data_IF_762970502912
#
_entry.id   IF_762970502912
#
_cell.length_a   1.000
_cell.length_b   1.000
_cell.length_c   1.000
_cell.angle_alpha   90.00
_cell.angle_beta   90.00
_cell.angle_gamma   90.00
#
_symmetry.space_group_name_H-M   'P 1'
#
loop_
_entity.id
_entity.type
_entity.pdbx_description
1 polymer ?
#
# COMPACT_ATOMS: atom_id res chain seq x y z
N UNK A 1 -28.60 -4.91 25.24
CA UNK A 1 -28.19 -4.84 23.98
C UNK A 1 -26.80 -4.36 24.04
N UNK A 2 -25.97 -5.02 23.26
CA UNK A 2 -24.54 -5.16 23.30
C UNK A 2 -24.22 -3.81 22.36
N UNK A 3 -23.36 -3.74 22.41
CA UNK A 3 -22.58 -2.21 22.05
C UNK A 3 -21.66 -2.98 20.71
N UNK A 4 -21.93 -3.47 19.96
CA UNK A 4 -21.05 -3.56 18.52
C UNK A 4 -19.50 -2.13 18.27
N UNK A 5 -18.70 -2.77 18.94
CA UNK A 5 -17.38 -2.32 18.72
C UNK A 5 -17.28 -2.34 17.19
N UNK A 6 -16.80 -1.23 16.45
CA UNK A 6 -16.40 -0.56 15.28
C UNK A 6 -14.63 -1.36 15.31
N UNK A 7 -14.14 -2.37 14.68
CA UNK A 7 -13.09 -2.54 14.09
C UNK A 7 -12.26 -1.56 13.32
N UNK A 8 -10.87 -1.00 14.00
CA UNK A 8 -10.19 0.25 13.76
C UNK A 8 -9.95 -0.53 12.37
N UNK A 9 -10.29 1.26 11.27
CA UNK A 9 -9.98 1.59 9.92
C UNK A 9 -8.83 1.08 9.65
N UNK A 10 -8.52 -0.21 8.91
CA UNK A 10 -7.26 -0.17 8.09
C UNK A 10 -6.85 1.23 7.42
N UNK A 11 -6.16 2.09 7.79
CA UNK A 11 -5.78 3.15 7.57
C UNK A 11 -4.67 2.82 6.14
N UNK A 12 -5.00 2.92 5.10
CA UNK A 12 -3.88 3.18 3.96
C UNK A 12 -3.04 4.70 4.40
N UNK A 13 -1.90 4.06 4.91
CA UNK A 13 -1.61 4.85 5.58
C UNK A 13 -0.70 6.37 4.19
N UNK A 14 -1.25 6.65 3.56
CA UNK A 14 -1.02 8.18 2.99
C UNK A 14 -0.08 9.20 3.97
N UNK A 15 1.43 8.64 3.55
CA UNK A 15 2.93 8.73 4.15
C UNK A 15 2.32 10.65 3.85
N UNK A 16 1.95 11.39 4.72
CA UNK A 16 1.97 12.38 4.46
C UNK A 16 3.33 13.41 4.96
N UNK A 17 4.18 13.14 4.18
CA UNK A 17 5.53 13.67 4.79
C UNK A 17 5.55 15.18 4.79
N UNK A 18 6.04 16.12 6.38
CA UNK A 18 6.20 17.75 6.29
C UNK A 18 6.46 17.82 4.86
N UNK A 19 5.95 19.18 3.86
CA UNK A 19 6.70 19.60 3.00
C UNK A 19 7.52 20.67 3.41
N UNK A 20 8.69 20.48 3.77
CA UNK A 20 9.78 21.86 3.45
C UNK A 20 9.60 22.55 2.68
N UNK A 21 9.25 24.15 2.87
CA UNK A 21 9.51 25.41 1.58
C UNK A 21 10.84 25.37 1.32
N UNK A 22 10.60 24.89 0.03
CA UNK A 22 12.26 25.83 -0.62
C UNK A 22 11.87 26.80 -1.41
N UNK A 23 12.49 27.62 -1.02
CA UNK A 23 12.11 29.34 -1.73
C UNK A 23 12.31 28.99 -3.72
N UNK A 24 11.10 29.37 -3.71
CA UNK A 24 11.10 29.88 -5.45
C UNK A 24 11.54 31.15 -6.05
N UNK A 25 12.60 31.06 -6.75
CA UNK A 25 13.23 31.82 -7.80
C UNK A 25 12.79 31.57 -8.89
N UNK A 26 12.28 32.59 -9.25
CA UNK A 26 11.47 33.18 -10.70
C UNK A 26 12.03 33.11 -11.39
N UNK A 27 12.03 32.27 -12.65
CA UNK A 27 12.71 32.59 -14.00
C UNK A 27 12.13 33.00 -15.06
N UNK A 28 13.31 33.87 -15.89
CA UNK A 28 12.91 34.87 -16.99
C UNK A 28 11.88 34.32 -18.16
N UNK A 29 11.17 34.81 -18.65
CA UNK A 29 10.09 34.13 -19.57
C UNK A 29 11.27 34.17 -21.07
N UNK A 30 11.83 33.22 -21.19
CA UNK A 30 12.77 33.55 -22.80
C UNK A 30 12.51 32.36 -24.09
N UNK A 31 11.54 33.28 -24.86
CA UNK A 31 11.66 32.50 -26.37
C UNK A 31 10.75 31.03 -26.58
N UNK A 32 9.33 31.47 -27.38
CA UNK A 32 8.39 30.89 -27.43
C UNK A 32 9.62 30.39 -29.26
N UNK A 33 10.30 28.76 -28.52
CA UNK A 33 10.11 27.91 -29.51
C UNK A 33 9.04 27.28 -29.91
N UNK A 34 9.18 26.59 -31.31
CA UNK A 34 7.97 25.15 -31.78
C UNK A 34 7.50 24.43 -30.89
N UNK A 35 6.24 24.57 -30.80
CA UNK A 35 5.55 24.28 -29.70
C UNK A 35 5.45 23.03 -30.12
N UNK A 36 6.35 21.94 -30.40
CA UNK A 36 6.33 20.49 -30.24
C UNK A 36 5.44 20.02 -29.11
N UNK A 37 3.93 19.82 -29.72
CA UNK A 37 2.66 19.93 -28.45
C UNK A 37 2.96 18.98 -27.54
N UNK A 38 4.01 18.18 -26.94
CA UNK A 38 3.93 17.14 -26.06
C UNK A 38 4.43 17.94 -24.40
N UNK A 39 4.27 17.14 -23.05
CA UNK A 39 4.01 17.74 -21.65
C UNK A 39 6.05 17.17 -21.65
N UNK A 40 6.40 18.22 -21.35
CA UNK A 40 7.92 17.63 -20.91
C UNK A 40 8.27 16.84 -19.59
N UNK A 41 8.64 15.36 -19.59
CA UNK A 41 8.51 14.49 -19.15
C UNK A 41 10.34 14.70 -18.02
N UNK A 42 10.18 14.48 -16.65
CA UNK A 42 11.26 14.16 -16.05
C UNK A 42 11.15 12.17 -15.42
N UNK A 43 12.36 11.79 -14.86
CA UNK A 43 12.65 10.87 -13.97
C UNK A 43 12.29 10.79 -13.07
N UNK A 44 11.33 10.38 -12.19
CA UNK A 44 10.88 10.39 -10.91
C UNK A 44 11.10 9.00 -10.16
N UNK A 45 12.63 9.25 -9.43
CA UNK A 45 13.08 7.77 -8.63
C UNK A 45 13.23 7.86 -7.38
N UNK A 46 12.31 7.07 -6.54
CA UNK A 46 13.05 5.98 -4.96
C UNK A 46 13.83 5.06 -5.14
N UNK A 47 14.36 4.56 -3.81
CA UNK A 47 15.50 3.69 -4.09
C UNK A 47 15.33 2.44 -4.84
N UNK A 48 13.58 2.12 -4.78
CA UNK A 48 13.66 0.85 -5.83
C UNK A 48 12.54 1.38 -6.47
N UNK A 49 11.62 2.26 -7.03
CA UNK A 49 11.25 2.73 -8.24
C UNK A 49 11.81 3.95 -8.90
N UNK A 50 10.93 3.88 -10.11
CA UNK A 50 11.19 4.88 -10.58
C UNK A 50 10.01 5.34 -12.16
N UNK A 51 9.56 6.52 -12.33
CA UNK A 51 8.66 6.88 -13.44
C UNK A 51 8.67 7.96 -14.17
N UNK A 52 8.28 8.37 -15.39
CA UNK A 52 8.73 9.37 -15.96
C UNK A 52 7.18 9.90 -15.67
N UNK A 53 7.64 11.50 -15.24
CA UNK A 53 6.28 12.09 -15.13
C UNK A 53 6.43 14.02 -15.51
N UNK A 54 5.64 14.60 -15.13
CA UNK A 54 6.03 16.02 -15.54
C UNK A 54 6.36 16.65 -14.63
N UNK A 55 7.30 17.42 -14.47
CA UNK A 55 8.05 18.27 -13.34
C UNK A 55 7.71 18.62 -11.62
N UNK A 56 6.38 18.93 -12.36
CA UNK A 56 5.61 19.53 -11.13
C UNK A 56 5.15 18.00 -10.07
N UNK A 57 4.92 16.97 -10.96
CA UNK A 57 4.51 16.15 -9.73
C UNK A 57 5.60 15.64 -8.76
N UNK A 58 4.91 15.39 -7.81
CA UNK A 58 5.31 14.26 -6.62
C UNK A 58 5.55 12.91 -6.74
N UNK A 59 6.49 12.22 -6.35
CA UNK A 59 6.72 10.61 -6.50
C UNK A 59 6.85 10.35 -5.28
N UNK A 60 6.10 9.11 -4.83
CA UNK A 60 6.41 8.41 -3.30
C UNK A 60 6.39 6.79 -3.54
N UNK A 61 6.86 6.11 -2.71
CA UNK A 61 6.46 4.88 -2.67
C UNK A 61 6.71 4.33 -1.11
N UNK A 62 6.45 2.97 -0.35
CA UNK A 62 6.47 2.16 0.30
C UNK A 62 7.70 1.93 0.70
N UNK A 63 7.80 1.53 1.76
CA UNK A 63 9.21 1.18 1.98
C UNK A 63 9.82 -0.18 1.46
N UNK A 64 8.08 -1.55 0.98
CA UNK A 64 8.69 -2.34 0.31
C UNK A 64 8.41 -2.44 -0.89
N UNK A 65 8.48 -0.89 -1.54
CA UNK A 65 8.24 -0.91 -3.11
C UNK A 65 7.15 -1.67 -3.78
N UNK A 66 6.30 -1.84 -2.66
CA UNK A 66 5.24 -2.41 -3.18
C UNK A 66 4.18 -1.60 -3.65
N UNK A 67 3.58 -0.58 -3.70
CA UNK A 67 3.09 0.53 -4.14
C UNK A 67 4.14 1.73 -4.96
N UNK A 68 3.69 2.57 -5.88
CA UNK A 68 4.07 3.72 -5.65
C UNK A 68 3.23 4.77 -6.45
N UNK A 69 3.55 5.98 -6.09
CA UNK A 69 1.70 6.76 -6.39
C UNK A 69 3.16 8.46 -7.14
N UNK A 70 1.97 8.87 -8.04
CA UNK A 70 2.77 10.21 -8.25
C UNK A 70 1.04 11.10 -8.74
N UNK A 71 1.27 12.18 -8.00
CA UNK A 71 0.55 13.36 -7.52
C UNK A 71 1.11 14.76 -8.48
N UNK A 72 0.00 15.13 -9.14
CA UNK A 72 0.29 16.84 -9.99
C UNK A 72 0.20 18.03 -8.65
N UNK A 73 1.40 18.56 -8.80
CA UNK A 73 0.80 19.77 -7.36
C UNK A 73 0.08 20.11 -7.48
N UNK A 74 -0.86 20.48 -8.27
CA UNK A 74 -2.64 21.15 -8.10
C UNK A 74 -3.56 19.55 -7.54
N UNK A 75 -3.05 18.78 -7.51
CA UNK A 75 -4.02 17.35 -7.60
C UNK A 75 -5.32 16.83 -7.97
N UNK A 76 -5.27 17.64 -9.29
CA UNK A 76 -6.31 17.18 -10.26
C UNK A 76 -5.86 16.14 -11.29
N UNK A 77 -4.50 15.44 -11.08
CA UNK A 77 -3.76 14.22 -11.70
C UNK A 77 -3.54 13.06 -10.77
N UNK A 78 -3.65 11.69 -10.74
CA UNK A 78 -2.56 10.93 -10.07
C UNK A 78 -2.56 9.93 -10.93
N UNK A 79 -1.66 9.00 -10.91
CA UNK A 79 -1.12 8.25 -11.48
C UNK A 79 -0.19 7.09 -10.09
N UNK A 80 -0.60 6.00 -10.21
CA UNK A 80 -0.23 4.95 -9.30
C UNK A 80 0.19 3.55 -9.58
N UNK A 81 0.81 2.44 -8.89
CA UNK A 81 1.01 1.22 -8.94
C UNK A 81 0.86 0.46 -7.80
N UNK A 82 0.59 -0.64 -7.68
CA UNK A 82 0.61 -1.34 -6.51
C UNK A 82 0.30 -2.90 -6.85
N UNK A 83 1.16 -3.49 -6.19
CA UNK A 83 1.02 -5.05 -6.02
C UNK A 83 0.61 -5.58 -4.71
N UNK A 84 -0.23 -6.40 -4.22
CA UNK A 84 -1.00 -7.27 -3.36
C UNK A 84 -1.41 -8.02 -3.29
N UNK A 85 -1.20 -9.08 -2.39
CA UNK A 85 -1.94 -10.63 -2.22
C UNK A 85 -3.22 -10.15 -1.34
N UNK A 86 -4.01 -11.03 -1.50
CA UNK A 86 -5.58 -10.88 -1.64
C UNK A 86 -5.65 -12.17 -1.26
N UNK A 87 -5.85 -12.33 0.24
CA UNK A 87 -6.07 -13.60 0.90
C UNK A 87 -8.22 -12.95 1.25
N UNK A 88 -9.01 -13.93 0.54
CA UNK A 88 -10.37 -14.05 0.24
C UNK A 88 -11.02 -14.46 1.62
N UNK A 89 -10.53 -15.05 2.46
CA UNK A 89 -11.30 -15.81 3.61
C UNK A 89 -10.86 -14.58 4.69
N UNK A 90 -10.58 -13.54 4.57
CA UNK A 90 -10.12 -11.87 5.33
C UNK A 90 -11.39 -11.29 5.26
N UNK A 91 -12.25 -12.11 3.91
CA UNK A 91 -13.33 -10.71 3.66
C UNK A 91 -14.29 -10.59 4.78
N UNK A 92 -14.90 -11.74 5.46
CA UNK A 92 -15.69 -11.48 6.83
C UNK A 92 -15.58 -10.53 7.54
N UNK A 93 -14.36 -10.20 7.70
CA UNK A 93 -14.06 -9.88 8.82
C UNK A 93 -13.43 -8.18 8.93
N UNK A 94 -12.34 -8.02 7.22
CA UNK A 94 -12.16 -6.82 6.75
C UNK A 94 -12.91 -6.40 5.83
N UNK A 95 -13.74 -7.26 5.28
CA UNK A 95 -14.72 -5.99 4.10
C UNK A 95 -14.21 -5.98 2.55
N UNK A 96 -14.54 -5.17 1.54
CA UNK A 96 -14.31 -5.06 0.37
C UNK A 96 -12.91 -5.32 -0.01
N UNK A 97 -12.10 -4.53 0.76
CA UNK A 97 -10.39 -5.02 0.08
C UNK A 97 -10.17 -6.39 0.17
N UNK A 98 -10.82 -7.52 0.86
CA UNK A 98 -10.48 -8.73 0.43
C UNK A 98 -11.95 -9.47 -0.11
N UNK A 99 -12.28 -8.37 -1.16
CA UNK A 99 -13.12 -9.12 -2.22
C UNK A 99 -12.80 -9.82 -3.39
N UNK A 100 -13.60 -10.37 -4.15
CA UNK A 100 -12.99 -10.06 -5.37
C UNK A 100 -11.97 -9.21 -6.00
N UNK A 101 -11.78 -9.42 -7.38
CA UNK A 101 -10.44 -8.36 -7.84
C UNK A 101 -11.52 -7.35 -8.11
N UNK A 102 -12.70 -7.28 -8.35
CA UNK A 102 -13.60 -5.74 -9.24
C UNK A 102 -13.70 -4.80 -7.60
N UNK A 103 -14.00 -6.26 -6.63
CA UNK A 103 -14.11 -5.09 -5.63
C UNK A 103 -12.96 -5.23 -4.56
N UNK A 104 -12.07 -5.71 -4.13
CA UNK A 104 -11.01 -5.30 -3.87
C UNK A 104 -10.18 -3.40 -4.34
N UNK A 105 -10.41 -3.87 -6.26
CA UNK A 105 -9.48 -2.59 -7.05
C UNK A 105 -10.51 -0.96 -6.52
N UNK A 106 -11.95 -1.52 -6.59
CA UNK A 106 -13.29 -0.25 -6.37
C UNK A 106 -12.24 0.26 -4.85
N UNK A 107 -12.55 -0.67 -3.95
CA UNK A 107 -11.99 0.26 -2.94
C UNK A 107 -10.90 0.37 -2.68
N UNK A 108 -9.87 0.19 -3.06
CA UNK A 108 -8.76 1.09 -3.30
C UNK A 108 -8.44 2.32 -3.74
N UNK A 109 -9.45 2.17 -4.83
CA UNK A 109 -9.70 3.56 -5.96
C UNK A 109 -10.46 4.13 -4.93
N UNK A 110 -11.26 4.13 -4.07
CA UNK A 110 -12.12 4.72 -3.36
C UNK A 110 -11.58 5.55 -2.28
N UNK A 111 -10.41 4.78 -1.55
CA UNK A 111 -9.26 5.20 -0.80
C UNK A 111 -8.64 5.94 -1.43
N UNK A 112 -8.12 5.91 -2.19
CA UNK A 112 -6.82 6.70 -3.32
C UNK A 112 -7.94 8.57 -3.42
N UNK A 113 -9.16 8.30 -4.11
CA UNK A 113 -10.11 9.42 -4.22
C UNK A 113 -10.25 10.22 -2.76
N UNK A 114 -10.98 9.67 -2.10
CA UNK A 114 -11.66 10.09 -0.42
C UNK A 114 -10.12 11.10 0.17
N UNK A 115 -9.41 9.95 0.00
CA UNK A 115 -7.81 10.73 1.00
C UNK A 115 -6.59 11.13 0.19
N UNK A 116 -6.35 11.41 -1.41
CA UNK A 116 -5.55 11.93 -2.18
C UNK A 116 -6.20 12.93 -3.21
N UNK A 117 -7.76 12.92 -3.83
CA UNK A 117 -8.34 14.04 -4.66
C UNK A 117 -9.24 14.47 -4.11
N UNK A 118 -9.84 14.65 -2.51
CA UNK A 118 -10.47 14.89 -1.79
C UNK A 118 -11.85 14.81 -2.76
N UNK A 119 -12.36 13.64 -3.29
CA UNK A 119 -13.77 13.12 -3.80
C UNK A 119 -14.14 12.02 -3.27
N UNK A 120 -15.29 12.69 -2.07
CA UNK A 120 -16.08 11.33 -1.33
C UNK A 120 -16.84 11.12 -1.91
N UNK A 121 -17.35 11.61 -3.62
CA UNK A 121 -18.74 10.61 -4.22
C UNK A 121 -18.32 9.00 -4.59
N UNK A 122 -17.25 8.29 -4.39
CA UNK A 122 -16.61 7.56 -4.82
C UNK A 122 -16.68 7.61 -6.45
N UNK A 123 -15.84 6.40 -6.60
CA UNK A 123 -15.56 5.91 -8.48
C UNK A 123 -16.65 4.70 -8.69
N UNK A 124 -17.19 4.97 -9.70
CA UNK A 124 -17.99 3.83 -10.20
C UNK A 124 -17.20 3.25 -11.66
N UNK A 125 -17.65 1.96 -12.21
CA UNK A 125 -16.91 1.28 -13.35
C UNK A 125 -18.27 1.83 -13.78
N UNK A 126 -17.10 2.62 -15.45
CA UNK A 126 -18.12 2.98 -16.57
C UNK A 126 -17.93 2.36 -18.24
N UNK A 127 -16.99 0.57 -17.78
CA UNK A 127 -17.25 0.31 -18.55
C UNK A 127 -16.98 -1.43 -18.12
N UNK A 128 -17.24 -2.74 -19.11
CA UNK A 128 -17.10 -3.25 -19.10
C UNK A 128 -15.26 -3.79 -18.64
N UNK A 129 -14.91 -5.06 -18.46
CA UNK A 129 -13.32 -5.39 -18.30
C UNK A 129 -13.11 -6.05 -19.18
N UNK A 130 -11.96 -4.93 -20.14
CA UNK A 130 -11.72 -5.60 -21.42
C UNK A 130 -9.89 -5.75 -21.40
N UNK A 131 -9.66 -6.96 -22.19
CA UNK A 131 -8.28 -6.52 -22.71
C UNK A 131 -7.53 -5.70 -23.13
N UNK A 132 -6.59 -6.18 -22.91
CA UNK A 132 -5.65 -4.54 -22.80
C UNK A 132 -3.98 -4.95 -22.53
N UNK A 133 -3.34 -4.93 -23.96
CA UNK A 133 -2.09 -5.62 -24.00
C UNK A 133 -2.09 -7.05 -24.27
N UNK A 134 -2.90 -7.36 -24.39
CA UNK A 134 -2.95 -9.07 -24.69
C UNK A 134 -2.28 -9.36 -22.95
N UNK A 135 -2.21 -9.03 -21.57
CA UNK A 135 -1.91 -8.94 -21.04
C UNK A 135 -2.70 -8.56 -19.50
N UNK A 136 -3.10 -7.39 -19.05
CA UNK A 136 -3.52 -7.00 -18.43
C UNK A 136 -5.25 -6.55 -19.38
N UNK A 137 -5.79 -6.10 -18.14
CA UNK A 137 -7.33 -6.09 -18.17
C UNK A 137 -7.88 -4.49 -18.19
N UNK A 138 -8.57 -3.84 -18.43
CA UNK A 138 -8.22 -2.54 -18.40
C UNK A 138 -9.97 -1.83 -18.19
N UNK A 139 -10.05 -1.27 -17.73
CA UNK A 139 -11.52 -0.72 -16.64
C UNK A 139 -11.51 1.29 -16.97
N UNK A 140 -12.34 1.54 -17.63
CA UNK A 140 -12.90 2.96 -17.62
C UNK A 140 -13.57 3.09 -16.27
N UNK A 141 -13.47 4.62 -15.32
CA UNK A 141 -13.74 4.12 -14.14
C UNK A 141 -14.28 5.91 -13.85
N UNK A 142 -15.49 5.81 -13.37
CA UNK A 142 -15.68 7.44 -13.10
C UNK A 142 -16.28 8.22 -11.81
N UNK A 143 -16.11 9.30 -11.46
CA UNK A 143 -16.64 9.94 -10.29
C UNK A 143 -17.81 10.88 -10.72
N UNK A 144 -18.09 12.01 -9.70
CA UNK A 144 -18.15 12.74 -9.84
C UNK A 144 -17.35 14.39 -10.41
N UNK A 145 -16.33 14.18 -9.53
CA UNK A 145 -14.94 15.13 -10.34
C UNK A 145 -14.11 14.53 -11.21
N UNK A 146 -13.66 13.08 -11.39
CA UNK A 146 -12.42 12.42 -11.66
C UNK A 146 -13.31 11.88 -12.63
N UNK A 147 -12.19 11.15 -13.77
CA UNK A 147 -12.16 9.96 -15.06
C UNK A 147 -11.18 9.25 -14.74
N UNK A 148 -11.12 8.10 -14.75
CA UNK A 148 -10.28 6.97 -14.28
C UNK A 148 -9.97 6.04 -15.33
N UNK A 149 -8.73 5.48 -15.22
CA UNK A 149 -8.32 4.01 -16.18
C UNK A 149 -7.80 3.54 -14.94
N UNK A 150 -7.98 1.74 -14.95
CA UNK A 150 -7.09 1.15 -14.51
C UNK A 150 -6.95 0.09 -14.99
N UNK A 151 -5.68 -0.40 -15.11
CA UNK A 151 -5.21 -1.10 -16.02
C UNK A 151 -4.44 -2.89 -14.50
N UNK A 152 -4.99 -3.58 -14.80
CA UNK A 152 -4.75 -4.81 -13.61
C UNK A 152 -4.46 -6.37 -14.12
N UNK A 153 -3.62 -7.03 -13.21
CA UNK A 153 -3.43 -8.05 -13.51
C UNK A 153 -3.78 -8.80 -11.90
N UNK A 154 -4.16 -10.13 -12.80
CA UNK A 154 -4.78 -11.28 -11.47
C UNK A 154 -4.03 -12.40 -11.38
N UNK A 155 -2.92 -12.40 -10.89
CA UNK A 155 -2.55 -14.05 -10.15
C UNK A 155 -3.07 -14.86 -9.66
N UNK A 156 -2.76 -16.20 -10.08
CA UNK A 156 -2.92 -16.70 -9.20
C UNK A 156 -2.50 -16.78 -7.97
N UNK A 157 -3.09 -16.74 -7.02
CA UNK A 157 -2.20 -17.26 -5.38
C UNK A 157 -1.52 -18.72 -5.32
N UNK A 158 -0.57 -19.65 -4.47
CA UNK A 158 -0.71 -20.68 -4.16
C UNK A 158 -1.52 -20.93 -3.18
N UNK A 159 -2.05 -20.04 -2.60
CA UNK A 159 -3.64 -20.37 -1.65
C UNK A 159 -4.53 -20.46 -2.04
N UNK A 160 -5.63 -21.13 -2.62
CA UNK A 160 -6.80 -20.83 -3.55
C UNK A 160 -7.83 -19.93 -3.18
N UNK A 161 -7.73 -19.64 -1.85
CA UNK A 161 -8.58 -18.69 -1.23
C UNK A 161 -7.82 -17.45 -1.39
N UNK A 162 -6.77 -16.75 -2.22
CA UNK A 162 -5.73 -15.49 -2.57
C UNK A 162 -6.01 -15.39 -4.03
N UNK A 163 -5.69 -14.49 -4.54
CA UNK A 163 -4.74 -13.71 -5.44
C UNK A 163 -3.94 -12.85 -5.36
N UNK A 164 -2.66 -12.56 -6.24
CA UNK A 164 -2.10 -11.31 -6.35
C UNK A 164 -3.08 -10.43 -7.61
N UNK A 165 -3.09 -9.10 -7.05
CA UNK A 165 -3.49 -8.11 -7.81
C UNK A 165 -2.14 -7.08 -8.41
N UNK A 166 -1.90 -6.94 -9.14
CA UNK A 166 -1.34 -6.17 -9.79
C UNK A 166 -1.79 -4.84 -10.75
N UNK A 167 -1.91 -3.76 -10.39
CA UNK A 167 -3.09 -2.67 -10.85
C UNK A 167 -2.37 -1.31 -10.85
N UNK A 168 -2.51 -0.84 -11.81
CA UNK A 168 -2.03 0.56 -12.61
C UNK A 168 -3.57 1.38 -12.38
N UNK A 169 -3.46 2.75 -11.78
CA UNK A 169 -4.72 3.70 -11.47
C UNK A 169 -3.65 5.15 -12.23
N UNK A 170 -4.62 5.94 -13.00
CA UNK A 170 -4.56 6.76 -14.16
C UNK A 170 -6.01 7.28 -13.48
N UNK A 171 -5.75 8.56 -12.88
CA UNK A 171 -7.07 9.44 -12.38
C UNK A 171 -6.81 10.90 -13.08
N UNK A 172 -7.65 11.69 -13.33
CA UNK A 172 -7.83 12.85 -13.67
C UNK A 172 -8.99 13.27 -13.40
N UNK A 173 -9.25 15.01 -12.78
CA UNK A 173 -10.15 16.01 -12.76
C UNK A 173 -10.88 15.77 -14.16
N UNK A 174 -12.00 15.85 -14.49
CA UNK A 174 -12.84 16.17 -15.29
C UNK A 174 -12.44 17.87 -16.31
N UNK A 175 -12.07 18.50 -15.09
CA UNK A 175 -11.44 19.45 -15.96
C UNK A 175 -10.31 19.88 -16.71
N UNK A 176 -9.46 18.93 -16.67
CA UNK A 176 -8.32 18.32 -17.16
C UNK A 176 -9.08 17.46 -18.52
N UNK A 177 -10.43 17.10 -18.39
CA UNK A 177 -10.56 16.27 -20.11
C UNK A 177 -9.54 15.31 -20.38
N UNK A 178 -9.62 14.97 -21.64
CA UNK A 178 -9.19 13.28 -22.11
C UNK A 178 -7.13 13.83 -22.07
N UNK A 179 -6.59 14.89 -22.18
CA UNK A 179 -5.52 15.28 -22.36
C UNK A 179 -4.66 14.75 -21.05
N UNK A 180 -5.71 15.41 -19.88
CA UNK A 180 -5.14 14.76 -18.20
C UNK A 180 -5.29 13.73 -18.08
N UNK A 181 -6.06 12.78 -18.53
CA UNK A 181 -6.33 11.22 -18.33
C UNK A 181 -5.13 10.78 -19.66
N UNK A 182 -4.81 11.19 -20.46
CA UNK A 182 -3.90 10.41 -21.26
C UNK A 182 -2.36 10.36 -20.39
N UNK A 183 -1.95 12.14 -19.97
CA UNK A 183 -1.36 12.40 -19.15
C UNK A 183 -0.60 11.24 -18.34
N UNK A 184 -2.11 11.12 -17.48
CA UNK A 184 -1.67 10.54 -16.07
C UNK A 184 -1.77 8.68 -16.21
N UNK A 185 -2.31 8.68 -16.90
CA UNK A 185 -2.05 6.94 -18.22
C UNK A 185 -0.88 6.90 -18.59
N UNK A 186 -0.48 7.71 -18.91
CA UNK A 186 1.78 7.65 -19.36
C UNK A 186 2.56 7.77 -18.37
N UNK A 187 2.13 8.55 -17.13
CA UNK A 187 3.15 8.29 -15.67
C UNK A 187 2.64 6.81 -15.37
N UNK A 188 1.42 6.39 -15.41
CA UNK A 188 1.20 5.36 -14.49
C UNK A 188 1.44 3.90 -15.09
N UNK A 189 1.57 4.17 -16.46
CA UNK A 189 2.64 2.85 -17.61
C UNK A 189 3.90 2.86 -17.49
N UNK A 190 4.78 4.04 -17.16
CA UNK A 190 5.83 4.10 -16.84
C UNK A 190 6.39 4.14 -15.70
N UNK A 191 5.48 3.79 -15.09
CA UNK A 191 6.48 3.34 -13.22
C UNK A 191 7.08 1.85 -13.34
N UNK A 192 7.94 1.99 -12.75
CA UNK A 192 8.58 0.46 -12.82
C UNK A 192 9.56 0.65 -11.40
N UNK A 193 8.73 -0.53 -10.61
CA UNK A 193 9.69 -1.07 -9.17
C UNK A 193 10.21 -2.39 -9.18
N UNK A 194 11.10 -2.57 -8.22
CA UNK A 194 11.88 -3.35 -7.84
C UNK A 194 11.02 -4.51 -6.31
N UNK A 195 10.37 -4.57 -6.16
CA UNK A 195 9.56 -4.84 -4.62
C UNK A 195 10.07 -5.83 -4.43
N UNK A 196 10.78 -4.90 -3.06
CA UNK A 196 11.31 -5.88 -1.97
C UNK A 196 10.22 -7.05 -1.26
N UNK A 197 9.28 -7.91 -1.76
CA UNK A 197 8.82 -8.66 -1.49
C UNK A 197 9.60 -9.61 -0.27
N UNK A 198 9.83 -9.15 0.82
CA UNK A 198 11.10 -10.29 1.91
C UNK A 198 10.26 -11.33 1.55
N UNK A 199 10.59 -12.15 1.10
CA UNK A 199 9.90 -14.00 1.65
C UNK A 199 10.08 -14.17 3.25
N UNK A 200 8.99 -13.95 3.62
CA UNK A 200 9.21 -15.00 5.17
C UNK A 200 10.27 -16.00 5.11
N UNK A 201 11.38 -16.36 5.38
CA UNK A 201 11.99 -17.47 5.67
C UNK A 201 10.75 -18.77 5.64
N UNK A 202 10.39 -19.66 5.79
CA UNK A 202 9.69 -20.60 6.31
C UNK A 202 10.76 -21.68 6.77
N UNK A 203 10.85 -21.76 7.83
CA UNK A 203 11.76 -22.52 8.58
C UNK A 203 10.74 -23.84 8.46
N UNK A 204 11.15 -24.73 7.35
CA UNK A 204 10.32 -25.97 7.51
C UNK A 204 10.34 -26.68 8.77
N UNK A 205 9.47 -27.12 9.31
CA UNK A 205 9.28 -27.90 10.75
C UNK A 205 10.18 -29.07 10.21
N UNK A 206 11.22 -29.01 10.75
CA UNK A 206 12.28 -30.16 10.73
C UNK A 206 11.86 -31.76 11.16
N UNK A 207 11.39 -32.60 9.73
CA UNK A 207 11.18 -33.67 10.19
C UNK A 207 11.86 -34.55 11.24
N UNK A 208 12.17 -34.04 12.42
CA UNK A 208 12.87 -34.59 13.42
C UNK A 208 11.53 -35.41 14.56
N UNK A 209 11.48 -36.99 14.44
CA UNK A 209 10.82 -38.06 14.91
C UNK A 209 10.93 -37.84 16.30
N UNK A 210 10.72 -37.08 17.37
CA UNK A 210 11.33 -37.16 18.50
C UNK A 210 10.22 -36.21 19.10
N UNK A 211 9.54 -36.64 20.01
CA UNK A 211 8.63 -35.65 20.76
C UNK A 211 9.16 -34.29 21.52
N UNK A 212 9.01 -33.19 20.59
CA UNK A 212 9.74 -32.15 21.45
C UNK A 212 9.30 -31.68 22.08
N UNK A 213 10.10 -31.83 23.41
CA UNK A 213 9.63 -30.86 24.74
C UNK A 213 10.49 -29.49 23.60
N UNK A 214 8.63 -28.58 23.82
CA UNK A 214 9.07 -27.49 22.70
C UNK A 214 10.21 -26.35 23.09
N UNK A 215 11.64 -26.62 22.23
CA UNK A 215 12.40 -25.92 22.28
C UNK A 215 12.24 -24.49 22.69
N UNK A 216 12.46 -23.48 24.13
CA UNK A 216 11.80 -22.17 24.71
C UNK A 216 11.30 -21.56 23.43
N UNK A 217 11.10 -20.11 24.06
CA UNK A 217 10.79 -18.99 23.75
C UNK A 217 12.02 -18.30 22.95
N UNK A 218 11.90 -18.33 21.89
CA UNK A 218 13.15 -18.05 21.13
C UNK A 218 13.86 -16.57 21.48
N UNK A 219 15.08 -16.34 21.76
CA UNK A 219 15.70 -15.27 21.83
C UNK A 219 15.97 -14.95 20.55
N UNK A 220 16.25 -13.50 20.01
CA UNK A 220 16.65 -13.25 18.64
C UNK A 220 16.00 -13.49 17.75
N UNK A 221 15.41 -12.28 16.90
CA UNK A 221 14.97 -11.93 16.21
C UNK A 221 14.22 -12.74 15.01
N UNK A 222 13.50 -14.13 15.64
CA UNK A 222 13.04 -14.48 14.60
C UNK A 222 11.22 -14.38 14.62
N UNK A 223 11.18 -14.27 13.04
CA UNK A 223 9.89 -13.94 12.63
C UNK A 223 8.72 -14.78 13.37
N UNK A 224 8.36 -15.42 14.26
CA UNK A 224 7.20 -15.86 15.12
C UNK A 224 6.58 -14.88 15.52
N UNK A 225 5.34 -14.86 14.95
CA UNK A 225 4.35 -14.09 15.27
C UNK A 225 3.83 -12.98 14.11
N UNK A 226 4.87 -12.84 12.56
CA UNK A 226 4.56 -12.07 11.37
C UNK A 226 3.77 -12.85 11.10
N UNK A 227 2.24 -12.09 10.99
CA UNK A 227 1.18 -12.61 9.63
C UNK A 227 1.51 -11.53 8.51
N UNK A 228 1.52 -12.13 7.60
CA UNK A 228 2.59 -11.84 6.59
C UNK A 228 0.92 -11.07 5.36
N UNK A 229 0.04 -11.54 6.02
CA UNK A 229 -1.52 -11.64 5.45
C UNK A 229 -2.05 -9.85 5.72
N UNK A 230 -1.74 -9.91 7.00
CA UNK A 230 -2.15 -8.55 7.86
C UNK A 230 -1.19 -7.89 7.76
N UNK A 231 0.42 -7.50 7.34
CA UNK A 231 1.48 -6.80 7.61
C UNK A 231 1.40 -6.44 8.77
N UNK A 232 1.58 -7.64 9.71
CA UNK A 232 1.33 -7.57 11.50
C UNK A 232 2.07 -7.99 12.30
N UNK A 233 2.82 -7.80 13.10
CA UNK A 233 3.44 -8.66 14.18
C UNK A 233 2.53 -8.69 15.59
N UNK A 234 2.64 -10.12 15.81
CA UNK A 234 1.76 -10.42 17.11
C UNK A 234 3.08 -10.52 18.14
N UNK A 235 2.14 -9.95 19.13
CA UNK A 235 3.37 -9.91 20.27
C UNK A 235 1.99 -10.46 21.20
N UNK A 236 3.15 -10.88 22.78
CA UNK A 236 2.37 -10.65 24.20
C UNK A 236 3.15 -10.21 25.14
N UNK A 237 2.12 -9.67 25.82
CA UNK A 237 2.56 -9.28 27.83
C UNK A 237 3.42 -10.74 28.50
N UNK A 238 4.65 -10.68 28.71
CA UNK A 238 5.28 -11.70 29.22
C UNK A 238 4.17 -11.84 30.89
N UNK A 239 4.20 -10.88 31.04
CA UNK A 239 3.78 -10.49 32.90
C UNK A 239 1.87 -10.95 32.30
N UNK A 240 0.92 -11.03 31.48
CA UNK A 240 -0.23 -11.01 31.52
C UNK A 240 -0.86 -11.85 30.26
N UNK A 241 0.16 -12.24 29.71
CA UNK A 241 -0.06 -13.46 28.64
C UNK A 241 -0.92 -12.98 27.84
N UNK A 242 -1.21 -11.62 27.64
CA UNK A 242 -2.58 -10.87 26.49
C UNK A 242 -1.54 -10.48 25.19
N UNK A 243 -2.28 -10.99 24.50
CA UNK A 243 -1.52 -10.68 23.20
C UNK A 243 -1.85 -9.21 22.24
N UNK A 244 -0.89 -8.83 21.25
CA UNK A 244 -1.59 -7.36 20.90
C UNK A 244 -1.07 -7.84 19.32
N UNK A 245 -1.61 -7.12 18.33
CA UNK A 245 -1.41 -7.26 16.95
C UNK A 245 -0.71 -5.83 16.26
N UNK A 246 0.61 -5.87 16.37
CA UNK A 246 1.17 -4.46 16.03
C UNK A 246 1.71 -4.52 14.62
N UNK A 247 1.83 -3.23 14.18
CA UNK A 247 2.64 -2.77 12.75
C UNK A 247 3.91 -2.57 13.09
N UNK A 248 4.47 -3.33 12.58
CA UNK A 248 6.36 -3.27 12.66
C UNK A 248 6.61 -1.90 12.01
N UNK A 249 5.84 -1.28 11.50
CA UNK A 249 6.94 -0.24 10.65
C UNK A 249 6.47 1.32 11.62
N UNK A 250 5.54 1.22 12.51
CA UNK A 250 5.17 2.62 13.00
C UNK A 250 5.43 2.57 14.84
N UNK A 251 5.37 0.59 15.41
CA UNK A 251 5.14 0.61 16.82
C UNK A 251 6.09 -0.26 16.95
N UNK A 252 7.40 -0.25 16.26
CA UNK A 252 8.81 -1.15 16.49
C UNK A 252 9.90 0.83 16.98
N UNK A 253 10.23 -0.22 18.09
CA UNK A 253 11.34 1.07 18.86
C UNK A 253 12.81 0.42 19.08
N UNK A 254 13.67 1.09 17.99
CA UNK A 254 14.68 0.80 17.61
C UNK A 254 15.56 0.52 19.14
N UNK A 255 15.13 1.78 19.77
CA UNK A 255 16.22 2.75 21.21
C UNK A 255 14.92 2.69 22.27
N UNK A 256 14.35 1.26 22.22
CA UNK A 256 13.47 1.28 23.29
C UNK A 256 14.52 1.08 24.73
N UNK A 257 13.70 0.84 25.75
CA UNK A 257 14.32 1.15 26.93
C UNK A 257 14.71 -0.23 27.47
N UNK A 258 14.73 -1.68 27.17
CA UNK A 258 15.10 -2.52 26.69
C UNK A 258 15.64 -3.08 25.75
N UNK A 259 16.23 -2.25 25.01
CA UNK A 259 16.79 -2.67 23.43
C UNK A 259 15.51 -2.68 22.51
N UNK A 260 15.64 -3.16 21.47
CA UNK A 260 14.73 -2.84 19.92
C UNK A 260 13.63 -3.82 20.47
N UNK A 261 12.90 -3.45 19.92
CA UNK A 261 11.45 -4.04 20.17
C UNK A 261 9.94 -3.45 20.40
N UNK A 262 8.67 -4.37 20.78
CA UNK A 262 7.90 -3.88 21.03
C UNK A 262 7.58 -3.20 22.48
N UNK A 263 6.82 -2.38 22.97
CA UNK A 263 6.42 -2.00 24.20
C UNK A 263 5.09 -1.58 24.22
N UNK A 264 4.62 -1.66 25.74
CA UNK A 264 3.23 -1.36 26.37
C UNK A 264 3.84 -0.68 27.84
N UNK A 265 2.57 0.50 27.74
CA UNK A 265 2.78 1.49 28.63
C UNK A 265 1.99 0.23 30.05
N UNK A 266 2.69 0.42 31.06
CA UNK A 266 1.87 -0.31 32.66
C UNK A 266 2.06 0.76 33.42
N UNK A 267 1.21 1.81 34.13
CA UNK A 267 1.39 2.62 34.83
C UNK A 267 2.31 3.47 34.69
N UNK A 268 3.44 3.93 35.40
CA UNK A 268 4.15 4.64 34.38
C UNK A 268 5.64 4.31 33.93
N UNK A 269 5.69 2.92 34.04
CA UNK A 269 6.36 1.96 33.16
C UNK A 269 6.08 1.31 31.85
N UNK A 270 7.69 0.88 31.13
CA UNK A 270 7.21 0.51 29.73
C UNK A 270 7.71 -1.25 29.82
N UNK A 271 6.77 -1.89 29.59
CA UNK A 271 6.87 -3.40 29.37
C UNK A 271 7.46 -4.17 28.18
N UNK A 272 8.34 -4.36 27.54
CA UNK A 272 8.59 -5.33 26.39
C UNK A 272 7.62 -6.21 26.23
N UNK A 273 7.31 -6.57 25.00
CA UNK A 273 6.47 -7.59 24.70
C UNK A 273 7.48 -8.43 24.05
N UNK A 274 7.09 -9.85 24.24
CA UNK A 274 7.33 -10.80 23.61
C UNK A 274 6.64 -11.34 22.42
N UNK A 275 7.63 -11.50 21.36
CA UNK A 275 7.21 -11.99 20.11
C UNK A 275 6.15 -13.45 20.06
N UNK A 276 5.26 -12.93 19.15
CA UNK A 276 4.48 -14.72 18.93
C UNK A 276 3.21 -14.17 19.93
N UNK A 277 2.65 -15.02 19.81
CA UNK A 277 1.21 -15.45 21.07
C UNK A 277 1.57 -16.23 22.11
N UNK A 278 0.81 -15.80 23.13
CA UNK A 278 1.06 -16.41 24.42
C UNK A 278 0.52 -17.91 24.28
N UNK A 279 -0.43 -17.82 23.51
CA UNK A 279 -0.73 -19.23 23.17
C UNK A 279 -0.02 -20.47 22.29
N UNK A 280 0.75 -20.03 21.64
CA UNK A 280 1.45 -20.42 20.58
C UNK A 280 3.02 -20.55 22.03
N UNK A 281 2.96 -20.55 23.15
CA UNK A 281 4.28 -20.63 23.32
C UNK A 281 4.01 -21.90 24.62
#
# INVERSE_FOLDING_TARGET
MKARRVPAAFTVLVSVLPLSYVGMTSTPAGSAGLRTGGTPLQVKQTGHCSAFAPRDWSFWTNPQASTAEALSADKTMYAGWGVTHINRAMQPFYGDLYGDPETSIRFLTNQILGALLSDPSGMRTSSSPRPFLNYFTLRSLESAKHTGLVFYKIYPSPNPQGYIESVYWALANRSQGKQGLRTAAGVAVSIRCVTQLIPVRYDSPGSGKGKPTRPGCGYGGNLRGYNKELGTQYAHSPTTGENFLLDPSTQWNETGPNGPGYYRKVGNSHEKLDLGRSDDC
#
